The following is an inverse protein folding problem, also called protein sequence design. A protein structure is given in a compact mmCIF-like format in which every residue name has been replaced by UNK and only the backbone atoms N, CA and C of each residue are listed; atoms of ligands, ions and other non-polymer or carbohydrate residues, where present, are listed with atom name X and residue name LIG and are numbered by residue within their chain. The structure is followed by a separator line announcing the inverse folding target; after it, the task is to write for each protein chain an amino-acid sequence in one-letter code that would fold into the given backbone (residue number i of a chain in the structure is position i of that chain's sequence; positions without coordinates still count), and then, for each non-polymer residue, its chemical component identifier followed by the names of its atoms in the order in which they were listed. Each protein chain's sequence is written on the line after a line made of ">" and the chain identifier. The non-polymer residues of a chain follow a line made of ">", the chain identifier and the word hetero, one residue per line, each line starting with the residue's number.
data_IF_231443323229
#
_entry.id   IF_231443323229
#
_cell.length_a   1.000
_cell.length_b   1.000
_cell.length_c   1.000
_cell.angle_alpha   90.00
_cell.angle_beta   90.00
_cell.angle_gamma   90.00
#
_symmetry.space_group_name_H-M   'P 1'
#
loop_
_entity.id
_entity.type
_entity.pdbx_description
1 polymer ?
#
# COMPACT_ATOMS: atom_id res chain seq x y z
N UNK A 1 -12.43 -21.08 -28.60
CA UNK A 1 -12.85 -19.63 -29.43
C UNK A 1 -13.63 -19.22 -28.14
N UNK A 2 -14.65 -19.67 -28.03
CA UNK A 2 -15.89 -18.88 -27.15
C UNK A 2 -15.25 -18.56 -25.94
N UNK A 3 -14.47 -19.56 -25.40
CA UNK A 3 -13.33 -19.33 -23.68
C UNK A 3 -12.36 -18.28 -23.95
N UNK A 4 -11.61 -18.36 -25.15
CA UNK A 4 -10.61 -17.68 -25.81
C UNK A 4 -11.39 -15.90 -25.63
N UNK A 5 -12.40 -16.06 -26.21
CA UNK A 5 -12.58 -14.58 -26.92
C UNK A 5 -13.41 -13.51 -24.97
N UNK A 6 -14.39 -15.08 -24.46
CA UNK A 6 -14.28 -14.37 -22.79
C UNK A 6 -13.33 -13.80 -22.37
N UNK A 7 -12.84 -14.76 -21.72
CA UNK A 7 -10.97 -14.28 -21.59
C UNK A 7 -10.32 -13.33 -21.88
N UNK A 8 -10.60 -12.68 -22.91
CA UNK A 8 -9.36 -11.47 -23.85
C UNK A 8 -10.60 -10.27 -23.57
N UNK A 9 -12.32 -10.52 -23.48
CA UNK A 9 -13.05 -9.50 -23.17
C UNK A 9 -13.04 -9.18 -21.75
N UNK A 10 -12.64 -9.91 -20.82
CA UNK A 10 -12.89 -10.31 -19.28
C UNK A 10 -11.12 -8.82 -18.83
N UNK A 11 -10.12 -9.61 -19.55
CA UNK A 11 -8.68 -9.11 -19.52
C UNK A 11 -8.81 -7.51 -19.90
N UNK A 12 -9.33 -7.45 -20.80
CA UNK A 12 -9.84 -5.87 -21.41
C UNK A 12 -10.73 -5.30 -20.44
N UNK A 13 -11.69 -5.59 -19.57
CA UNK A 13 -12.22 -5.42 -19.57
C UNK A 13 -11.48 -4.34 -17.54
N UNK A 14 -11.22 -5.81 -17.10
CA UNK A 14 -10.02 -5.22 -16.06
C UNK A 14 -8.80 -4.18 -15.98
N UNK A 15 -8.82 -4.23 -17.83
CA UNK A 15 -7.09 -3.36 -17.78
C UNK A 15 -7.95 -2.15 -18.12
N UNK A 16 -9.37 -1.75 -18.29
CA UNK A 16 -9.76 -0.41 -18.31
C UNK A 16 -9.90 0.45 -17.36
N UNK A 17 -10.52 -0.67 -16.00
CA UNK A 17 -10.94 -0.31 -14.63
C UNK A 17 -9.18 -0.72 -13.70
N UNK A 18 -8.08 -0.26 -14.30
CA UNK A 18 -6.69 -0.90 -13.46
C UNK A 18 -6.73 -0.24 -12.29
N UNK A 19 -7.00 0.85 -12.05
CA UNK A 19 -6.65 2.21 -11.04
C UNK A 19 -8.17 1.79 -9.74
N UNK A 20 -9.38 1.47 -10.36
CA UNK A 20 -10.10 1.47 -9.82
C UNK A 20 -9.97 0.26 -9.10
N UNK A 21 -9.81 -0.88 -9.22
CA UNK A 21 -9.34 -2.28 -9.20
C UNK A 21 -8.35 -2.36 -7.70
N UNK A 22 -7.31 -1.58 -8.29
CA UNK A 22 -6.09 -1.10 -6.80
C UNK A 22 -7.11 -0.66 -6.16
N UNK A 23 -7.43 0.71 -6.38
CA UNK A 23 -8.24 1.31 -5.28
C UNK A 23 -8.94 0.64 -4.06
N UNK A 24 -9.24 -0.18 -4.68
CA UNK A 24 -10.51 -1.28 -4.13
C UNK A 24 -9.42 -2.49 -3.15
N UNK A 25 -8.24 -2.72 -3.78
CA UNK A 25 -7.32 -3.78 -3.05
C UNK A 25 -6.77 -2.99 -1.80
N UNK A 26 -6.83 -1.06 -1.89
CA UNK A 26 -5.95 -1.04 -1.10
C UNK A 26 -6.89 -0.52 -0.07
N UNK A 27 -8.00 -0.21 0.20
CA UNK A 27 -9.45 -0.11 0.95
C UNK A 27 -9.26 -1.47 1.77
N UNK A 28 -9.43 -2.13 1.23
CA UNK A 28 -9.90 -3.46 1.51
C UNK A 28 -8.57 -4.28 2.47
N UNK A 29 -7.25 -4.29 1.71
CA UNK A 29 -6.28 -4.68 2.80
C UNK A 29 -5.88 -3.61 3.92
N UNK A 30 -6.15 -2.18 3.31
CA UNK A 30 -5.83 -1.18 4.99
C UNK A 30 -7.46 -1.29 5.97
N UNK A 31 -8.16 -1.67 6.00
CA UNK A 31 -9.79 -1.52 6.42
C UNK A 31 -9.88 -3.06 6.64
N UNK A 32 -10.15 -4.10 5.86
CA UNK A 32 -10.97 -5.22 6.55
C UNK A 32 -10.74 -5.64 7.53
N UNK A 33 -9.53 -5.16 8.81
CA UNK A 33 -10.14 -5.41 9.97
C UNK A 33 -10.83 -5.00 10.91
N UNK A 34 -11.52 -4.25 10.13
CA UNK A 34 -12.92 -3.74 10.41
C UNK A 34 -14.35 -4.35 11.26
N UNK A 35 -14.15 -5.69 10.12
CA UNK A 35 -15.30 -6.57 9.79
C UNK A 35 -14.53 -8.17 10.53
N UNK A 36 -13.05 -8.14 11.12
CA UNK A 36 -12.67 -9.17 11.60
C UNK A 36 -12.57 -9.08 13.57
N UNK A 37 -12.61 -9.88 14.14
CA UNK A 37 -12.66 -10.06 15.04
C UNK A 37 -11.50 -11.01 16.02
N UNK A 38 -11.18 -11.90 15.09
CA UNK A 38 -10.07 -13.14 14.99
C UNK A 38 -8.84 -12.93 14.88
N UNK A 39 -8.04 -12.12 15.24
CA UNK A 39 -6.49 -11.93 14.76
C UNK A 39 -5.53 -12.60 14.28
N UNK A 40 -6.06 -14.11 14.64
CA UNK A 40 -5.10 -15.13 13.83
C UNK A 40 -5.61 -15.74 12.58
N UNK A 41 -6.51 -15.72 13.00
CA UNK A 41 -7.98 -16.06 11.64
C UNK A 41 -7.15 -14.85 10.08
N UNK A 42 -6.87 -13.51 10.97
CA UNK A 42 -6.41 -12.63 9.82
C UNK A 42 -5.13 -13.05 9.35
N UNK A 43 -4.55 -12.61 10.32
CA UNK A 43 -2.81 -13.44 9.92
C UNK A 43 -2.80 -14.13 9.07
N UNK A 44 -3.12 -15.45 9.43
CA UNK A 44 -2.95 -16.53 8.45
C UNK A 44 -3.79 -17.05 7.53
N UNK A 45 -4.88 -16.17 7.39
CA UNK A 45 -6.27 -16.41 5.64
C UNK A 45 -6.10 -15.39 5.44
N UNK A 46 -6.35 -14.25 5.84
CA UNK A 46 -6.75 -12.66 5.51
C UNK A 46 -5.73 -12.32 4.56
N UNK A 47 -4.38 -12.31 5.36
CA UNK A 47 -3.50 -11.07 4.77
C UNK A 47 -2.52 -11.98 3.82
N UNK A 48 -2.81 -13.20 3.60
CA UNK A 48 -2.19 -13.59 2.34
C UNK A 48 -3.19 -13.37 1.43
N UNK A 49 -4.09 -13.56 1.52
CA UNK A 49 -5.28 -13.31 0.84
C UNK A 49 -5.34 -12.26 -0.19
N UNK A 50 -5.45 -10.80 0.95
CA UNK A 50 -5.09 -9.81 0.98
C UNK A 50 -3.69 -8.99 -0.58
N UNK A 51 -2.65 -9.88 0.16
CA UNK A 51 -1.37 -9.56 -0.63
C UNK A 51 -1.65 -10.24 -2.17
N UNK A 52 -2.26 -11.14 -2.65
CA UNK A 52 -2.58 -11.78 -3.47
C UNK A 52 -3.89 -10.71 -4.64
N UNK A 53 -4.63 -10.37 -3.50
CA UNK A 53 -5.52 -9.31 -4.43
C UNK A 53 -4.70 -8.29 -4.85
N UNK A 54 -4.04 -7.74 -3.88
CA UNK A 54 -3.06 -6.18 -3.82
C UNK A 54 -2.46 -6.37 -5.31
N UNK A 55 -1.69 -7.47 -5.01
CA UNK A 55 -0.74 -8.43 -6.68
C UNK A 55 -1.74 -8.03 -7.61
N UNK A 56 -2.46 -9.17 -8.14
CA UNK A 56 -3.36 -8.68 -9.03
C UNK A 56 -3.88 -7.41 -9.14
N UNK A 57 -4.50 -6.61 -8.34
CA UNK A 57 -4.52 -5.10 -8.87
C UNK A 57 -3.61 -4.61 -9.46
N UNK A 58 -2.27 -4.82 -8.86
CA UNK A 58 -1.03 -4.08 -9.53
C UNK A 58 -0.69 -4.36 -11.30
N UNK A 59 -1.04 -5.83 -11.00
CA UNK A 59 -0.18 -6.54 -12.83
C UNK A 59 -0.69 -5.52 -13.74
N UNK A 60 -2.16 -4.88 -13.69
CA UNK A 60 -2.46 -4.06 -14.95
C UNK A 60 -1.82 -2.48 -15.26
N UNK A 61 -1.37 -2.08 -13.68
CA UNK A 61 -0.85 -0.72 -14.09
C UNK A 61 0.63 -0.78 -14.77
N UNK A 62 0.74 -2.10 -14.60
CA UNK A 62 2.40 -1.48 -15.39
C UNK A 62 2.32 -2.18 -16.89
N UNK A 63 1.61 -1.53 -17.47
CA UNK A 63 1.45 -1.64 -19.68
C UNK A 63 2.88 -1.18 -19.81
N UNK A 64 4.11 -1.65 -20.41
CA UNK A 64 5.05 -0.81 -20.99
C UNK A 64 6.28 -2.18 -21.63
N UNK A 65 6.92 -1.87 -22.34
CA UNK A 65 7.44 -2.69 -22.98
C UNK A 65 8.28 -3.49 -21.85
N UNK A 66 8.46 -5.11 -22.32
CA UNK A 66 9.47 -5.47 -21.46
C UNK A 66 10.52 -5.59 -21.59
N UNK A 67 11.10 -5.12 -20.43
CA UNK A 67 12.48 -4.51 -20.17
C UNK A 67 12.98 -5.13 -18.55
N UNK A 68 14.28 -4.91 -17.91
CA UNK A 68 14.85 -5.44 -16.94
C UNK A 68 13.51 -5.20 -15.74
N UNK A 69 12.81 -3.69 -16.46
CA UNK A 69 11.35 -3.14 -14.75
C UNK A 69 10.42 -4.15 -14.57
N UNK A 70 10.21 -5.36 -16.14
CA UNK A 70 9.25 -5.99 -15.55
C UNK A 70 9.85 -7.28 -14.94
N UNK A 71 11.23 -8.06 -15.36
CA UNK A 71 11.14 -8.74 -14.89
C UNK A 71 11.75 -8.65 -13.39
N UNK A 72 12.57 -6.93 -12.68
CA UNK A 72 12.08 -7.21 -11.32
C UNK A 72 11.13 -6.86 -10.35
N UNK A 73 9.99 -6.10 -10.94
CA UNK A 73 8.62 -6.37 -10.86
C UNK A 73 8.01 -8.11 -10.65
N UNK A 74 7.96 -8.85 -11.55
CA UNK A 74 7.51 -10.14 -11.34
C UNK A 74 8.22 -10.66 -10.77
N UNK A 75 9.23 -10.71 -10.37
CA UNK A 75 10.40 -11.75 -9.33
C UNK A 75 9.80 -10.82 -7.67
N UNK A 76 9.80 -9.76 -7.59
CA UNK A 76 9.76 -8.89 -6.10
C UNK A 76 8.10 -9.47 -5.95
N UNK A 77 7.05 -9.12 -6.95
CA UNK A 77 5.72 -9.56 -6.87
C UNK A 77 5.79 -10.95 -6.56
N UNK A 78 6.51 -12.33 -6.96
CA UNK A 78 6.48 -13.66 -6.37
C UNK A 78 6.71 -13.51 -4.61
N UNK A 79 8.02 -12.89 -4.82
CA UNK A 79 8.66 -12.76 -3.45
C UNK A 79 7.41 -12.03 -2.39
N UNK A 80 6.70 -10.93 -2.45
CA UNK A 80 5.81 -10.51 -2.00
C UNK A 80 4.28 -11.29 -1.56
N UNK A 81 4.13 -11.93 -2.45
CA UNK A 81 3.53 -13.28 -2.59
C UNK A 81 3.52 -14.32 -1.42
N UNK A 82 4.69 -14.86 -1.72
CA UNK A 82 5.04 -15.66 -0.81
C UNK A 82 5.36 -15.91 0.62
N UNK A 83 5.80 -14.19 0.70
CA UNK A 83 6.46 -13.61 2.09
C UNK A 83 5.30 -14.55 3.53
N UNK A 84 3.89 -13.93 3.09
CA UNK A 84 3.05 -14.39 4.02
C UNK A 84 2.60 -15.36 4.44
N UNK A 85 2.89 -16.54 3.57
CA UNK A 85 1.96 -17.56 2.98
C UNK A 85 3.92 -18.54 4.56
N UNK A 86 4.66 -18.06 4.83
CA UNK A 86 6.00 -18.89 5.54
C UNK A 86 5.54 -17.88 6.96
N UNK A 87 4.57 -16.65 7.48
CA UNK A 87 4.39 -16.57 8.69
C UNK A 87 4.71 -17.55 9.44
N UNK A 88 3.41 -18.47 9.29
CA UNK A 88 3.06 -19.99 10.32
C UNK A 88 4.85 -20.53 10.41
N UNK A 89 5.50 -20.61 9.85
CA UNK A 89 6.52 -21.25 9.77
C UNK A 89 7.85 -20.59 10.22
N UNK A 90 7.80 -19.20 10.13
CA UNK A 90 9.26 -18.12 10.15
C UNK A 90 8.93 -17.22 11.87
N UNK A 91 7.59 -17.28 12.10
CA UNK A 91 7.03 -16.28 12.92
C UNK A 91 7.74 -16.13 14.40
N UNK A 92 9.17 -16.79 14.72
CA UNK A 92 9.70 -16.88 15.70
C UNK A 92 11.06 -16.48 15.09
N UNK A 93 11.24 -16.59 13.92
CA UNK A 93 12.85 -15.83 13.72
C UNK A 93 12.90 -14.65 13.46
N UNK A 94 13.67 -13.38 14.55
CA UNK A 94 13.70 -12.23 14.95
C UNK A 94 13.73 -11.68 13.62
N UNK A 95 14.27 -11.41 11.91
CA UNK A 95 14.65 -10.68 11.39
C UNK A 95 13.52 -11.47 10.28
N UNK A 96 12.80 -12.19 10.45
CA UNK A 96 11.79 -12.38 9.27
C UNK A 96 10.23 -11.52 9.05
N UNK A 97 10.34 -10.41 10.01
CA UNK A 97 8.94 -9.57 9.81
C UNK A 97 10.10 -8.18 9.51
N UNK A 98 11.19 -8.48 9.36
CA UNK A 98 11.79 -6.87 9.38
C UNK A 98 11.89 -7.07 7.76
N UNK A 99 12.29 -8.41 7.30
CA UNK A 99 12.12 -8.52 5.75
C UNK A 99 11.21 -8.86 4.59
N UNK A 100 10.14 -8.54 5.61
CA UNK A 100 8.71 -9.20 5.16
C UNK A 100 8.43 -7.46 4.54
N UNK A 101 8.55 -6.63 5.60
CA UNK A 101 8.11 -4.92 5.68
C UNK A 101 8.69 -4.24 4.90
N UNK A 102 10.38 -4.95 4.58
CA UNK A 102 10.73 -4.03 3.97
C UNK A 102 10.85 -4.26 2.74
N UNK A 103 10.82 -5.49 2.53
CA UNK A 103 10.11 -6.26 1.19
C UNK A 103 8.51 -5.62 0.24
N UNK A 104 7.59 -5.22 1.24
CA UNK A 104 6.79 -4.65 1.20
C UNK A 104 7.24 -3.09 0.98
N UNK A 105 7.76 -2.13 1.52
CA UNK A 105 8.04 -0.90 1.40
C UNK A 105 8.65 -0.72 -0.05
N UNK A 106 9.57 -1.60 -0.57
CA UNK A 106 10.14 -1.57 -1.48
C UNK A 106 9.01 -1.78 -3.20
N UNK A 107 8.06 -2.67 -2.35
CA UNK A 107 6.83 -2.85 -3.34
C UNK A 107 5.87 -1.69 -3.76
N UNK A 108 5.70 -1.59 -2.40
CA UNK A 108 4.20 -0.19 -3.00
C UNK A 108 5.21 1.26 -3.22
N UNK A 109 6.15 1.27 -2.68
CA UNK A 109 7.07 2.33 -3.43
C UNK A 109 7.34 2.26 -4.66
N UNK A 110 7.39 1.31 -5.03
CA UNK A 110 7.77 0.86 -6.87
C UNK A 110 6.21 1.29 -7.45
N UNK A 111 5.12 0.75 -7.19
CA UNK A 111 4.08 0.94 -7.12
C UNK A 111 3.65 2.31 -7.44
N UNK A 112 3.87 3.31 -6.25
CA UNK A 112 3.60 4.32 -6.46
C UNK A 112 4.35 5.18 -7.38
N UNK A 113 5.67 5.10 -7.34
CA UNK A 113 6.65 5.90 -8.04
C UNK A 113 5.51 5.32 -10.04
N UNK A 114 4.83 4.38 -10.26
CA UNK A 114 4.65 4.25 -11.58
C UNK A 114 3.41 4.70 -11.59
N UNK A 115 3.22 5.27 -10.59
CA UNK A 115 1.11 5.95 -10.53
C UNK A 115 1.83 7.51 -10.67
N UNK A 116 2.92 7.57 -10.47
CA UNK A 116 3.33 9.34 -9.83
C UNK A 116 3.41 9.60 -11.65
N UNK A 117 4.24 8.46 -12.23
CA UNK A 117 4.50 9.06 -13.41
C UNK A 117 3.15 8.87 -14.28
N UNK A 118 2.06 8.19 -13.87
CA UNK A 118 0.89 8.18 -15.05
C UNK A 118 0.37 9.77 -14.94
N UNK A 119 -0.13 9.87 -13.30
CA UNK A 119 -0.34 11.09 -12.81
C UNK A 119 0.26 12.62 -13.24
N UNK A 120 1.60 12.24 -13.58
CA UNK A 120 2.41 13.52 -13.96
C UNK A 120 2.08 13.80 -15.48
N UNK A 121 1.72 12.66 -16.56
CA UNK A 121 1.64 12.95 -17.73
C UNK A 121 0.73 13.81 -18.58
N UNK A 122 0.37 14.10 -19.26
CA UNK A 122 0.33 15.47 -19.83
C UNK A 122 -1.55 14.62 -20.24
N UNK A 123 -2.89 15.21 -20.07
CA UNK A 123 -3.74 14.88 -20.21
C UNK A 123 -4.93 15.57 -18.95
N UNK A 124 -6.05 15.35 -19.94
CA UNK A 124 -7.47 15.66 -19.36
C UNK A 124 -7.57 14.89 -18.17
N UNK A 125 -8.67 15.66 -16.81
CA UNK A 125 -9.14 14.35 -16.02
C UNK A 125 -10.23 13.56 -16.33
N UNK A 126 -10.21 12.56 -16.06
CA UNK A 126 -10.86 11.15 -16.48
C UNK A 126 -10.88 10.41 -14.94
N UNK A 127 -11.61 9.33 -15.02
CA UNK A 127 -12.07 8.70 -13.70
C UNK A 127 -10.45 7.92 -13.54
N UNK A 128 -10.20 7.37 -14.39
CA UNK A 128 -8.23 6.81 -14.36
C UNK A 128 -7.83 7.82 -13.34
N UNK A 129 -7.53 9.23 -13.74
CA UNK A 129 -6.74 10.29 -12.72
C UNK A 129 -7.00 10.16 -11.59
N UNK A 130 -8.76 10.28 -11.13
CA UNK A 130 -8.96 10.60 -9.63
C UNK A 130 -9.19 9.38 -9.20
N UNK A 131 -9.02 8.06 -9.42
CA UNK A 131 -8.77 6.78 -9.09
C UNK A 131 -7.32 6.66 -8.93
N UNK A 132 -5.99 6.83 -9.88
CA UNK A 132 -4.73 6.76 -9.72
C UNK A 132 -4.84 8.06 -8.27
N UNK A 133 -4.95 9.49 -8.40
CA UNK A 133 -4.98 9.92 -7.21
C UNK A 133 -5.37 9.07 -5.91
N UNK A 134 -6.16 8.86 -5.67
CA UNK A 134 -6.63 8.03 -4.24
C UNK A 134 -6.14 7.27 -3.79
N UNK A 135 -5.41 6.15 -4.79
CA UNK A 135 -4.65 4.80 -4.83
C UNK A 135 -2.69 5.42 -4.15
N UNK A 136 -2.61 6.86 -4.43
CA UNK A 136 -1.40 7.27 -4.61
C UNK A 136 -1.62 7.84 -2.99
N UNK A 137 -2.63 8.22 -2.47
CA UNK A 137 -2.79 8.78 -1.19
C UNK A 137 -2.51 7.39 -0.38
N UNK A 138 -3.05 6.43 -0.46
CA UNK A 138 -3.20 4.95 0.26
C UNK A 138 -2.29 4.61 0.37
N UNK A 139 -1.30 4.54 -0.76
CA UNK A 139 -0.10 3.66 -1.40
C UNK A 139 1.01 4.09 0.31
N UNK A 140 0.86 5.58 0.01
CA UNK A 140 1.90 6.01 0.71
C UNK A 140 1.44 5.77 2.86
N UNK A 141 -0.19 5.59 2.74
CA UNK A 141 -0.23 4.89 4.08
C UNK A 141 0.34 3.65 4.03
N UNK A 142 0.17 2.69 3.16
CA UNK A 142 0.60 1.32 3.36
C UNK A 142 2.14 1.63 3.12
N UNK A 143 3.05 2.13 2.49
CA UNK A 143 4.24 2.12 2.66
C UNK A 143 4.88 3.14 4.13
N UNK A 144 4.15 3.72 4.97
CA UNK A 144 4.25 4.36 6.51
C UNK A 144 4.26 2.87 7.75
N UNK A 145 3.19 2.61 6.99
CA UNK A 145 2.69 1.24 7.58
C UNK A 145 3.66 0.81 7.99
N UNK A 146 4.33 -0.37 6.71
CA UNK A 146 5.53 -1.29 6.88
C UNK A 146 6.93 -0.60 7.40
N UNK A 147 7.21 0.37 7.03
CA UNK A 147 8.53 1.37 7.13
C UNK A 147 8.28 1.47 8.86
N UNK A 148 6.96 2.08 9.33
CA UNK A 148 7.46 2.08 10.99
C UNK A 148 6.95 0.83 11.60
N UNK A 149 6.22 -0.21 11.10
CA UNK A 149 6.16 -1.88 11.78
C UNK A 149 7.31 -2.28 11.64
N UNK A 150 8.24 -2.03 10.82
CA UNK A 150 9.94 -2.33 10.43
C UNK A 150 10.63 -1.93 12.23
N UNK A 151 10.35 -0.90 12.36
CA UNK A 151 11.16 -0.19 13.65
C UNK A 151 10.27 -0.71 15.02
N UNK A 152 8.70 -1.35 14.80
CA UNK A 152 8.29 -1.75 15.94
C UNK A 152 8.94 -3.13 16.21
N UNK A 153 9.08 -3.73 15.40
CA UNK A 153 9.72 -5.33 15.06
C UNK A 153 11.30 -5.34 15.69
N UNK A 154 11.90 -4.37 14.81
CA UNK A 154 13.66 -3.82 16.03
C UNK A 154 13.37 -3.77 17.45
N UNK A 155 12.45 -2.71 17.85
CA UNK A 155 12.45 -1.93 19.29
C UNK A 155 10.88 -2.24 19.52
N UNK A 156 10.43 -2.75 20.38
CA UNK A 156 9.08 -3.01 20.65
C UNK A 156 9.11 -1.38 21.53
N UNK A 157 9.62 -0.77 21.85
CA UNK A 157 9.54 0.57 22.52
C UNK A 157 9.62 1.92 21.36
N UNK A 158 9.32 1.65 19.93
CA UNK A 158 9.26 1.99 19.44
C UNK A 158 8.61 3.17 19.27
N UNK A 159 7.12 2.82 19.68
CA UNK A 159 6.36 3.48 19.87
C UNK A 159 5.48 3.24 21.25
N UNK A 160 4.43 4.47 21.81
CA UNK A 160 3.79 3.94 22.81
C UNK A 160 2.50 3.90 22.43
N UNK A 161 1.38 3.29 22.88
CA UNK A 161 0.22 2.32 22.80
C UNK A 161 -0.17 1.44 21.78
N UNK A 162 0.86 0.96 21.03
CA UNK A 162 1.02 -0.02 20.18
C UNK A 162 0.17 -1.45 21.08
N UNK A 163 -0.58 -2.17 20.61
CA UNK A 163 -0.93 -3.56 21.09
C UNK A 163 0.11 -4.71 20.44
N UNK A 164 1.22 -5.23 21.21
CA UNK A 164 1.63 -5.95 20.67
C UNK A 164 1.52 -7.31 20.78
N UNK A 165 0.03 -7.70 21.28
CA UNK A 165 0.04 -8.90 21.59
C UNK A 165 -0.26 -9.76 19.94
N UNK A 166 0.10 -9.37 18.78
CA UNK A 166 0.21 -10.08 18.00
C UNK A 166 0.45 -8.98 16.59
N UNK A 167 1.11 -10.03 15.56
CA UNK A 167 1.43 -8.86 14.10
C UNK A 167 0.67 -7.94 13.58
N UNK A 168 -0.84 -8.94 13.59
CA UNK A 168 -2.39 -8.21 13.35
C UNK A 168 -2.40 -6.69 13.65
N UNK A 169 -2.16 -7.05 15.11
CA UNK A 169 -2.57 -5.93 16.24
C UNK A 169 -1.63 -4.66 15.64
N UNK A 170 -0.38 -5.22 15.62
CA UNK A 170 0.58 -3.98 15.43
C UNK A 170 0.38 -3.55 13.75
N UNK A 171 -0.14 -4.31 13.31
CA UNK A 171 -0.36 -3.48 11.67
C UNK A 171 -1.60 -2.60 11.64
N UNK A 172 -2.80 -3.35 12.45
CA UNK A 172 -3.94 -2.73 12.39
C UNK A 172 -3.90 -1.03 13.04
N UNK A 173 -2.57 -0.84 14.56
CA UNK A 173 -2.75 0.31 15.12
C UNK A 173 -1.88 0.90 14.28
N UNK A 174 -0.72 0.91 13.24
CA UNK A 174 0.36 1.43 12.55
C UNK A 174 -0.67 1.88 11.30
N UNK A 175 -2.00 1.10 11.07
CA UNK A 175 -2.52 1.79 9.73
C UNK A 175 -3.45 2.83 10.98
N UNK A 176 -3.64 2.57 11.40
CA UNK A 176 -4.49 3.57 12.46
C UNK A 176 -3.86 5.14 12.51
N UNK A 177 -2.78 4.90 13.10
CA UNK A 177 -1.90 5.78 13.34
C UNK A 177 -1.19 6.46 11.90
N UNK A 178 -1.00 6.22 11.18
CA UNK A 178 -0.58 6.32 9.99
C UNK A 178 -1.32 7.24 9.48
N UNK A 179 -3.60 6.43 9.22
CA UNK A 179 -3.89 7.52 8.95
C UNK A 179 -4.24 8.85 9.79
N UNK A 180 -4.62 8.73 10.94
CA UNK A 180 -4.74 10.15 11.76
C UNK A 180 -3.75 10.86 11.38
N UNK A 181 -2.31 10.40 11.31
CA UNK A 181 -1.07 11.21 10.95
C UNK A 181 -1.51 12.06 9.63
N UNK A 182 -1.78 11.23 8.12
CA UNK A 182 -1.79 11.94 7.48
C UNK A 182 -3.10 12.60 7.05
N UNK A 183 -4.00 12.74 7.78
CA UNK A 183 -5.21 13.21 7.73
C UNK A 183 -4.96 14.56 8.66
N UNK A 184 -3.76 14.77 9.40
CA UNK A 184 -3.43 15.60 10.42
C UNK A 184 -4.60 15.65 11.54
N UNK A 185 -5.14 14.50 12.29
CA UNK A 185 -6.23 14.59 13.15
C UNK A 185 -5.62 14.18 14.23
N UNK A 186 -4.40 13.47 14.64
CA UNK A 186 -3.30 12.86 15.77
C UNK A 186 -4.02 12.94 17.02
N UNK A 187 -4.76 12.35 17.12
CA UNK A 187 -5.30 11.70 18.26
C UNK A 187 -4.42 11.39 19.64
N UNK A 188 -3.32 11.55 19.52
CA UNK A 188 -2.54 11.02 20.36
C UNK A 188 -2.38 9.53 21.73
N UNK A 189 -2.97 9.10 20.83
CA UNK A 189 -2.88 8.07 22.12
C UNK A 189 -2.10 6.85 21.30
N UNK A 190 -1.77 6.87 19.96
CA UNK A 190 -0.28 6.46 19.60
C UNK A 190 0.62 7.46 19.10
N UNK A 191 1.93 7.32 19.80
CA UNK A 191 2.90 8.07 19.76
C UNK A 191 4.55 7.32 19.41
N UNK A 192 5.06 7.90 18.37
CA UNK A 192 6.18 7.72 18.39
C UNK A 192 7.60 7.94 19.74
N UNK A 193 7.91 7.11 19.92
CA UNK A 193 8.78 7.38 21.63
C UNK A 193 10.34 7.66 21.28
N UNK A 194 11.04 6.88 20.51
CA UNK A 194 12.06 7.05 20.18
C UNK A 194 12.31 8.10 18.63
N UNK A 195 13.71 9.07 19.44
CA UNK A 195 14.00 9.95 18.18
C UNK A 195 14.04 9.88 16.52
N UNK A 196 14.45 8.41 16.00
CA UNK A 196 14.27 8.16 14.94
C UNK A 196 12.99 7.81 14.30
N UNK A 197 11.80 7.31 15.29
CA UNK A 197 10.57 7.07 15.06
C UNK A 197 9.73 8.43 15.20
N UNK A 198 10.27 9.23 15.69
CA UNK A 198 9.41 11.01 15.78
C UNK A 198 9.85 11.94 14.71
N UNK A 199 11.34 11.68 13.77
CA UNK A 199 12.00 12.43 12.98
C UNK A 199 11.05 11.79 11.82
N UNK A 200 11.49 10.29 11.39
CA UNK A 200 10.48 9.73 10.40
C UNK A 200 8.79 9.95 10.39
N UNK A 201 8.25 9.86 11.40
CA UNK A 201 7.02 10.31 11.34
C UNK A 201 6.43 11.73 11.32
N UNK A 202 7.31 12.61 11.42
CA UNK A 202 7.02 14.14 11.27
C UNK A 202 7.71 14.09 9.92
N UNK A 203 8.21 13.27 9.12
CA UNK A 203 8.94 13.44 7.50
C UNK A 203 7.68 12.85 6.63
N UNK A 204 6.93 11.88 7.63
CA UNK A 204 6.20 10.90 6.70
C UNK A 204 5.13 12.13 6.82
N UNK A 205 4.61 12.77 7.83
CA UNK A 205 3.27 13.63 7.88
C UNK A 205 3.48 14.71 7.20
N UNK A 206 4.45 15.49 6.65
CA UNK A 206 5.10 16.31 6.23
C UNK A 206 4.57 15.60 4.25
N UNK A 207 5.67 14.85 3.87
CA UNK A 207 5.35 13.99 2.76
C UNK A 207 4.12 13.55 2.56
N UNK A 208 3.03 13.32 3.17
CA UNK A 208 1.24 13.26 3.14
C UNK A 208 0.29 14.55 2.66
N UNK A 209 1.05 15.26 3.74
CA UNK A 209 0.34 16.86 3.41
C UNK A 209 0.98 17.70 2.34
N UNK A 210 1.89 17.47 1.88
CA UNK A 210 2.67 17.53 0.67
C UNK A 210 2.08 16.63 -0.61
N UNK A 211 1.88 16.10 -0.71
CA UNK A 211 1.20 15.07 -1.77
C UNK A 211 -0.22 15.78 -1.93
N UNK A 212 -0.94 15.90 -1.10
CA UNK A 212 -1.99 16.00 -0.81
C UNK A 212 -2.24 17.56 -1.73
N UNK A 213 -1.73 18.67 -1.25
CA UNK A 213 -1.77 19.57 -2.20
C UNK A 213 -0.64 19.86 -3.60
N UNK A 214 0.00 19.13 -3.79
CA UNK A 214 1.21 18.41 -5.22
C UNK A 214 -0.48 17.75 -5.92
N UNK A 215 -1.33 16.66 -5.61
CA UNK A 215 -2.27 16.20 -6.11
C UNK A 215 -3.49 16.90 -6.36
N UNK A 216 -3.80 17.45 -5.28
CA UNK A 216 -5.02 18.73 -5.87
C UNK A 216 -4.43 20.47 -7.04
N UNK A 217 -3.16 20.50 -7.07
CA UNK A 217 -2.91 21.22 -8.08
C UNK A 217 -2.80 20.50 -9.23
N UNK A 218 -2.16 19.15 -9.64
CA UNK A 218 -2.13 18.58 -10.57
C UNK A 218 -4.03 18.30 -11.39
N UNK A 219 -4.96 18.01 -10.28
CA UNK A 219 -5.95 18.15 -10.54
C UNK A 219 -6.63 19.00 -11.25
N UNK A 220 -6.43 20.51 -10.46
CA UNK A 220 -6.99 21.65 -11.18
C UNK A 220 -6.61 21.83 -12.46
N UNK A 221 -4.88 21.87 -12.66
CA UNK A 221 -4.42 22.02 -13.79
C UNK A 221 -5.18 20.72 -15.11
N UNK A 222 -5.24 19.77 -14.92
CA UNK A 222 -5.65 18.67 -15.54
C UNK A 222 -7.45 19.36 -15.90
N UNK A 223 -7.87 19.96 -14.89
CA UNK A 223 -9.76 20.37 -15.25
C UNK A 223 -9.63 21.59 -15.77
N UNK A 224 -8.29 22.62 -15.46
CA UNK A 224 -8.83 23.47 -16.17
C UNK A 224 -7.91 23.86 -17.93
N UNK A 225 -6.96 22.37 -18.18
CA UNK A 225 -6.52 22.38 -19.94
C UNK A 225 -7.37 21.67 -20.77
N UNK A 226 -9.02 21.74 -20.18
CA UNK A 226 -10.14 21.00 -21.15
C UNK A 226 -10.87 22.20 -21.83
N UNK A 227 -10.66 23.05 -21.28
CA UNK A 227 -11.93 24.31 -21.90
C UNK A 227 -10.10 25.26 -22.29
#
# INVERSE_FOLDING_TARGET
>A
MIIDCMNKMILDCLSKRKYELLLLALIQHLFVGIFLTDLDFYTRVIWPINMLLLGLGSVFIFTGKMGWRHWFRNIHFIIVLLLPIGIPFFKDVPWYFTFLNINYVIFFVFLFVELLRFLLKPGYINSDIISASVCGYFLLIEISTFLLQTFEYHDPHSFKGIDTSSSASIFIDLVYFCSITFTSIGFGDITPNMHITKLITAFIGIGGQFYTVVLVGILISKFSSKN
#
